data_IF_507689959585
#
_entry.id   IF_507689959585
#
_cell.length_a   1.000
_cell.length_b   1.000
_cell.length_c   1.000
_cell.angle_alpha   90.00
_cell.angle_beta   90.00
_cell.angle_gamma   90.00
#
_symmetry.space_group_name_H-M   'P 1'
#
loop_
_entity.id
_entity.type
_entity.pdbx_description
1 polymer ?
#
# COMPACT_ATOMS: atom_id res chain seq x y z
N UNK A 1 -22.80 11.94 -22.67
CA UNK A 1 -22.58 11.45 -21.22
C UNK A 1 -23.48 12.02 -19.96
N UNK A 2 -24.36 11.59 -19.51
CA UNK A 2 -25.05 12.41 -18.47
C UNK A 2 -23.86 12.73 -17.25
N UNK A 3 -23.80 14.04 -17.35
CA UNK A 3 -23.03 13.98 -15.74
C UNK A 3 -23.32 13.49 -14.41
N UNK A 4 -22.25 13.26 -13.81
CA UNK A 4 -22.31 12.77 -12.63
C UNK A 4 -22.55 13.99 -11.75
N UNK A 5 -24.15 14.19 -11.25
CA UNK A 5 -24.00 15.46 -10.37
C UNK A 5 -25.01 14.98 -9.03
N UNK A 6 -24.94 15.65 -8.37
CA UNK A 6 -26.17 15.75 -7.33
C UNK A 6 -27.36 16.24 -7.69
N UNK A 7 -27.75 17.10 -8.46
CA UNK A 7 -28.92 17.27 -9.19
C UNK A 7 -29.40 16.32 -9.94
N UNK A 8 -28.89 15.32 -10.67
CA UNK A 8 -29.31 14.08 -10.98
C UNK A 8 -29.85 12.87 -10.54
N UNK A 9 -29.30 13.11 -9.06
CA UNK A 9 -29.31 11.87 -7.88
C UNK A 9 -30.70 11.32 -7.92
N UNK A 10 -32.16 11.98 -8.43
CA UNK A 10 -33.15 11.33 -8.01
C UNK A 10 -33.63 10.34 -9.64
N UNK A 11 -33.39 11.16 -10.57
CA UNK A 11 -33.15 10.41 -11.82
C UNK A 11 -32.46 9.06 -11.85
N UNK A 12 -31.12 8.77 -11.49
CA UNK A 12 -29.71 7.65 -10.56
C UNK A 12 -31.09 6.60 -10.21
N UNK A 13 -31.21 6.82 -8.73
CA UNK A 13 -32.02 6.27 -7.91
C UNK A 13 -33.00 5.52 -8.54
N UNK A 14 -34.26 6.37 -9.70
CA UNK A 14 -35.00 5.38 -10.24
C UNK A 14 -34.72 4.62 -11.38
N UNK A 15 -33.44 4.92 -11.99
CA UNK A 15 -32.76 3.84 -12.63
C UNK A 15 -31.81 2.55 -11.90
N UNK A 16 -31.26 2.60 -10.84
CA UNK A 16 -30.99 1.66 -10.00
C UNK A 16 -32.04 0.58 -9.47
N UNK A 17 -33.65 1.20 -9.52
CA UNK A 17 -34.37 0.25 -9.22
C UNK A 17 -34.86 -0.59 -10.04
N UNK A 18 -34.71 -0.28 -11.60
CA UNK A 18 -35.04 -0.32 -12.80
C UNK A 18 -34.72 -1.60 -13.33
N UNK A 19 -33.51 -1.12 -13.45
CA UNK A 19 -32.08 -1.95 -14.32
C UNK A 19 -31.32 -2.91 -13.60
N UNK A 20 -31.03 -3.75 -14.32
CA UNK A 20 -30.08 -5.49 -14.14
C UNK A 20 -29.05 -4.87 -14.28
N UNK A 21 -27.96 -5.23 -12.92
CA UNK A 21 -26.35 -5.32 -13.12
C UNK A 21 -25.52 -6.16 -12.78
N UNK A 22 -24.61 -6.78 -13.24
CA UNK A 22 -24.26 -7.68 -13.45
C UNK A 22 -23.31 -7.81 -12.48
N UNK A 23 -22.98 -6.87 -11.65
CA UNK A 23 -22.11 -6.80 -10.40
C UNK A 23 -22.22 -5.52 -9.17
N UNK A 24 -22.85 -5.56 -8.28
CA UNK A 24 -23.09 -4.94 -7.06
C UNK A 24 -21.55 -5.09 -6.22
N UNK A 25 -21.27 -3.42 -5.89
CA UNK A 25 -19.89 -2.84 -5.08
C UNK A 25 -20.42 -2.17 -3.84
N UNK A 26 -20.38 -2.78 -2.73
CA UNK A 26 -20.66 -1.82 -1.40
C UNK A 26 -19.18 -1.40 -0.85
N UNK A 27 -18.96 -0.36 -1.13
CA UNK A 27 -17.91 0.58 -0.78
C UNK A 27 -17.04 1.16 -1.25
N UNK A 28 -17.36 2.56 -1.40
CA UNK A 28 -15.99 3.40 -2.54
C UNK A 28 -15.13 3.31 -1.91
N UNK A 29 -14.84 2.71 -0.95
CA UNK A 29 -13.01 2.91 -0.34
C UNK A 29 -11.72 2.49 -2.08
N UNK A 30 -10.69 2.36 -1.97
CA UNK A 30 -9.78 1.72 -2.91
C UNK A 30 -9.95 0.47 -3.07
N UNK A 31 -10.56 -0.25 -2.71
CA UNK A 31 -10.69 -1.20 -2.95
C UNK A 31 -12.30 -1.88 -3.84
N UNK A 32 -12.97 -1.39 -3.72
CA UNK A 32 -14.56 -1.08 -4.22
C UNK A 32 -14.16 0.08 -5.37
N UNK A 33 -13.71 0.91 -5.40
CA UNK A 33 -13.39 1.53 -6.89
C UNK A 33 -12.50 1.07 -7.87
N UNK A 34 -11.06 0.21 -6.88
CA UNK A 34 -10.94 -0.49 -8.23
C UNK A 34 -11.12 -2.28 -8.59
N UNK A 35 -11.93 -2.41 -8.33
CA UNK A 35 -13.27 -3.61 -8.61
C UNK A 35 -13.82 -2.81 -9.34
N UNK A 36 -14.21 -1.88 -9.12
CA UNK A 36 -15.81 -0.98 -9.95
C UNK A 36 -14.87 -0.71 -10.97
N UNK A 37 -13.67 -0.44 -11.60
CA UNK A 37 -12.55 0.23 -12.79
C UNK A 37 -12.66 -1.36 -13.29
N UNK A 38 -11.88 -2.76 -13.10
CA UNK A 38 -11.76 -3.61 -12.98
C UNK A 38 -12.95 -4.34 -13.98
N UNK A 39 -14.40 -4.18 -13.45
CA UNK A 39 -14.94 -4.40 -13.81
C UNK A 39 -16.08 -4.00 -15.08
N UNK A 40 -15.73 -2.37 -15.37
CA UNK A 40 -16.32 -1.54 -16.06
C UNK A 40 -15.58 -1.92 -17.78
N UNK A 41 -14.31 -2.18 -16.98
CA UNK A 41 -13.21 -2.29 -18.49
C UNK A 41 -13.38 -3.72 -19.14
N UNK A 42 -13.71 -4.37 -18.37
CA UNK A 42 -14.57 -5.49 -19.04
C UNK A 42 -15.70 -6.02 -19.41
N UNK A 43 -16.22 -5.01 -19.63
CA UNK A 43 -18.18 -4.56 -19.77
C UNK A 43 -18.99 -5.32 -19.29
N UNK A 44 -18.80 -5.24 -17.97
CA UNK A 44 -19.52 -5.74 -16.72
C UNK A 44 -20.87 -4.55 -16.45
N UNK A 45 -21.90 -4.39 -16.72
CA UNK A 45 -22.49 -3.19 -15.94
C UNK A 45 -22.66 -3.62 -14.43
N UNK A 46 -21.97 -2.27 -13.79
CA UNK A 46 -21.42 -2.65 -12.53
C UNK A 46 -22.19 -1.12 -11.84
N UNK A 47 -22.91 -0.97 -10.55
CA UNK A 47 -23.01 -0.93 -9.82
C UNK A 47 -22.12 -0.38 -8.72
N UNK A 48 -21.91 0.92 -8.10
CA UNK A 48 -20.85 0.99 -7.16
C UNK A 48 -22.10 1.91 -5.25
N UNK A 49 -21.74 1.39 -4.60
CA UNK A 49 -22.92 2.26 -3.21
C UNK A 49 -21.79 2.30 -2.41
N UNK A 50 -21.62 3.66 -2.03
CA UNK A 50 -20.99 4.09 -1.03
C UNK A 50 -22.00 5.38 -0.05
N UNK A 51 -21.68 4.89 1.52
CA UNK A 51 -22.47 5.83 2.07
C UNK A 51 -22.60 6.59 2.67
N UNK A 52 -21.41 7.33 2.70
CA UNK A 52 -21.07 8.81 2.42
C UNK A 52 -20.22 9.40 1.47
N UNK A 53 -18.95 9.29 1.05
CA UNK A 53 -18.33 9.80 0.36
C UNK A 53 -16.87 8.79 -0.23
N UNK A 54 -16.57 9.26 -1.64
CA UNK A 54 -15.36 8.03 -1.95
C UNK A 54 -14.15 8.32 -0.75
N UNK A 55 -13.66 7.24 -0.38
CA UNK A 55 -12.73 7.01 -0.02
C UNK A 55 -12.54 7.61 1.74
N UNK A 56 -13.96 7.64 2.39
CA UNK A 56 -13.95 8.61 3.48
C UNK A 56 -13.19 7.33 4.77
N UNK A 57 -13.60 6.37 4.53
CA UNK A 57 -12.81 5.44 5.45
C UNK A 57 -11.45 5.43 5.55
N UNK A 58 -11.23 4.03 5.76
CA UNK A 58 -9.99 3.81 5.59
C UNK A 58 -8.60 4.21 4.91
N UNK A 59 -9.33 4.34 3.45
CA UNK A 59 -8.50 5.13 2.06
C UNK A 59 -7.92 6.19 2.54
N UNK A 60 -8.86 7.32 3.30
CA UNK A 60 -8.01 8.78 3.90
C UNK A 60 -7.64 8.40 5.30
N UNK A 61 -8.05 8.02 5.74
CA UNK A 61 -7.28 7.18 7.28
C UNK A 61 -6.26 6.81 7.94
N UNK A 62 -5.45 5.95 6.76
CA UNK A 62 -4.35 4.93 6.67
C UNK A 62 -3.33 6.13 6.47
N UNK A 63 -1.46 5.29 6.57
CA UNK A 63 -0.70 5.96 6.69
C UNK A 63 -0.53 6.30 5.30
N UNK A 64 -1.20 6.05 4.35
CA UNK A 64 -1.17 5.46 2.84
C UNK A 64 0.11 5.16 2.26
N UNK A 65 0.44 3.97 3.19
CA UNK A 65 1.54 3.48 2.47
C UNK A 65 0.85 2.36 1.37
N UNK A 66 1.65 1.99 0.38
CA UNK A 66 1.88 0.84 -0.64
C UNK A 66 2.98 0.22 -0.49
N UNK A 67 2.89 -0.93 0.79
CA UNK A 67 3.42 -1.72 1.15
C UNK A 67 3.99 -2.93 0.46
N UNK A 68 5.19 -3.22 0.56
CA UNK A 68 5.47 -5.13 -0.02
C UNK A 68 5.25 -6.24 0.94
N UNK A 69 4.60 -5.78 2.00
CA UNK A 69 4.23 -6.69 3.26
C UNK A 69 5.21 -7.35 3.72
N UNK A 70 6.79 -6.45 4.32
CA UNK A 70 7.51 -7.07 4.96
C UNK A 70 7.07 -7.54 6.09
N UNK A 71 6.06 -7.35 6.66
CA UNK A 71 5.91 -8.05 7.94
C UNK A 71 5.16 -9.51 7.76
N UNK A 72 5.16 -9.70 6.76
CA UNK A 72 4.40 -11.37 6.79
C UNK A 72 5.70 -11.89 6.33
N UNK A 73 6.89 -11.62 5.93
CA UNK A 73 8.07 -12.05 6.23
C UNK A 73 8.56 -12.78 7.56
N UNK A 74 8.41 -12.25 9.05
CA UNK A 74 7.81 -12.89 10.33
C UNK A 74 7.32 -13.99 10.52
N UNK A 75 5.96 -14.16 9.30
CA UNK A 75 5.01 -15.55 9.61
C UNK A 75 5.75 -16.32 8.67
N UNK A 76 6.93 -15.88 7.84
CA UNK A 76 7.34 -17.42 6.57
C UNK A 76 6.02 -17.58 5.77
N UNK A 77 5.35 -16.14 5.61
CA UNK A 77 4.28 -15.97 4.15
C UNK A 77 5.12 -15.18 2.68
N UNK A 78 6.27 -16.32 2.52
CA UNK A 78 6.70 -15.66 1.54
C UNK A 78 5.99 -15.64 -0.09
N UNK A 79 5.29 -15.95 0.02
CA UNK A 79 4.29 -16.32 -1.33
C UNK A 79 3.60 -14.61 -1.37
N UNK A 80 3.26 -14.34 -0.38
CA UNK A 80 2.18 -13.46 -0.25
C UNK A 80 3.40 -12.15 -0.10
N UNK A 81 4.27 -11.87 0.57
CA UNK A 81 5.84 -10.74 -0.25
C UNK A 81 5.94 -10.59 -1.40
N UNK A 82 6.03 -11.99 -2.04
CA UNK A 82 6.20 -12.20 -3.35
C UNK A 82 5.15 -11.17 -4.40
N UNK A 83 3.74 -11.56 -4.08
CA UNK A 83 2.60 -11.16 -4.97
C UNK A 83 2.34 -9.40 -4.39
N UNK A 84 2.59 -9.65 -3.02
CA UNK A 84 2.20 -7.97 -2.94
C UNK A 84 3.65 -6.70 -3.22
N UNK A 85 4.59 -7.21 -3.10
CA UNK A 85 5.60 -6.70 -3.77
C UNK A 85 5.96 -6.60 -5.68
N UNK A 86 4.77 -7.61 -6.17
CA UNK A 86 4.58 -7.04 -7.63
C UNK A 86 3.41 -6.20 -7.65
N UNK A 87 2.32 -6.49 -6.93
CA UNK A 87 1.19 -5.53 -7.06
C UNK A 87 1.66 -3.84 -6.38
N UNK A 88 2.51 -3.95 -6.16
CA UNK A 88 3.60 -2.51 -5.68
C UNK A 88 3.74 -1.69 -6.76
N UNK A 89 4.17 -2.25 -7.52
CA UNK A 89 4.90 -2.10 -8.71
C UNK A 89 4.45 -1.76 -9.60
N UNK A 90 3.03 -2.64 -9.86
CA UNK A 90 1.77 -2.77 -10.54
C UNK A 90 1.37 -0.96 -10.11
N UNK A 91 1.02 -0.88 -8.44
CA UNK A 91 0.41 0.22 -8.84
C UNK A 91 1.00 1.58 -9.02
N UNK A 92 2.21 1.51 -8.68
CA UNK A 92 3.18 2.67 -9.00
C UNK A 92 3.35 2.64 -10.66
N UNK A 93 3.39 1.61 -11.27
CA UNK A 93 3.55 2.21 -12.83
C UNK A 93 1.96 2.97 -13.39
N UNK A 94 0.86 2.61 -12.41
CA UNK A 94 -0.53 2.99 -12.96
C UNK A 94 -0.49 4.24 -12.22
N UNK A 95 -0.09 4.98 -11.32
CA UNK A 95 -0.61 5.84 -10.85
C UNK A 95 0.83 6.81 -10.15
N UNK A 96 1.49 7.12 -10.98
CA UNK A 96 2.70 7.73 -10.74
C UNK A 96 2.34 9.07 -10.23
N UNK A 97 1.63 10.01 -10.62
CA UNK A 97 1.44 11.03 -10.14
C UNK A 97 0.67 11.32 -8.82
N UNK A 98 0.23 9.68 -8.29
CA UNK A 98 -0.15 10.22 -6.58
C UNK A 98 0.95 9.21 -5.95
N UNK A 99 1.69 8.06 -6.30
CA UNK A 99 2.47 7.51 -5.72
C UNK A 99 3.78 7.66 -5.59
N UNK A 100 4.84 7.64 -4.71
CA UNK A 100 6.03 7.79 -4.67
C UNK A 100 6.97 6.87 -4.05
N UNK A 101 8.31 6.90 -4.25
CA UNK A 101 9.23 6.51 -3.56
C UNK A 101 9.59 6.63 -2.13
N UNK A 102 9.48 6.50 -1.03
CA UNK A 102 9.63 6.91 0.19
C UNK A 102 10.46 5.79 0.81
N UNK A 103 11.88 6.06 1.48
CA UNK A 103 12.99 5.80 2.67
C UNK A 103 12.20 5.29 4.13
N UNK A 104 11.83 4.62 4.56
CA UNK A 104 11.62 3.73 5.48
C UNK A 104 12.50 3.61 6.69
N UNK A 105 12.88 4.22 7.91
CA UNK A 105 14.00 3.60 9.14
C UNK A 105 13.24 2.37 9.63
N UNK A 106 13.72 1.46 9.99
CA UNK A 106 13.74 0.19 10.63
C UNK A 106 14.75 0.10 11.25
N UNK A 107 14.51 0.75 12.70
CA UNK A 107 15.38 0.94 14.15
C UNK A 107 15.79 -0.75 14.80
N UNK A 108 16.78 -0.99 14.57
CA UNK A 108 16.44 -2.62 15.34
C UNK A 108 17.44 -1.97 17.16
N UNK A 109 16.72 -2.61 17.72
CA UNK A 109 17.34 -2.76 19.00
C UNK A 109 17.47 -4.45 19.78
N UNK A 110 18.46 -4.39 21.07
CA UNK A 110 18.87 -5.26 21.60
C UNK A 110 17.61 -6.19 21.52
N UNK A 111 16.60 -5.97 22.35
CA UNK A 111 15.47 -6.71 22.92
C UNK A 111 14.14 -6.63 21.94
N UNK A 112 14.40 -6.09 20.19
CA UNK A 112 13.83 -6.45 19.78
C UNK A 112 13.74 -8.00 18.67
N UNK A 113 12.68 -8.04 18.40
CA UNK A 113 12.56 -9.66 17.93
C UNK A 113 13.68 -9.75 16.68
N UNK A 114 14.37 -9.23 16.41
CA UNK A 114 15.10 -9.68 14.71
C UNK A 114 16.34 -8.76 15.41
N UNK A 115 17.68 -9.60 15.50
CA UNK A 115 19.20 -8.88 15.56
C UNK A 115 19.23 -8.31 14.04
N UNK A 116 20.54 -7.74 14.20
CA UNK A 116 21.11 -6.57 12.76
C UNK A 116 21.30 -7.85 11.66
N UNK A 117 21.34 -9.15 11.52
CA UNK A 117 21.93 -10.62 10.67
C UNK A 117 20.70 -10.43 9.99
N UNK A 118 19.63 -10.99 11.00
CA UNK A 118 18.08 -11.26 10.63
C UNK A 118 17.70 -10.53 10.01
N UNK A 119 17.48 -9.00 10.71
CA UNK A 119 16.50 -8.25 9.39
C UNK A 119 17.72 -7.85 8.33
N UNK A 120 18.87 -8.11 8.25
CA UNK A 120 19.68 -7.76 6.78
C UNK A 120 19.33 -8.92 5.78
N UNK A 121 18.86 -9.81 6.56
CA UNK A 121 18.97 -10.97 5.76
C UNK A 121 17.40 -11.09 5.37
N UNK A 122 16.05 -10.74 6.08
CA UNK A 122 14.47 -10.76 5.99
C UNK A 122 15.12 -9.64 4.87
N UNK A 123 15.31 -8.29 4.78
CA UNK A 123 15.99 -6.93 4.19
C UNK A 123 16.06 -7.16 2.71
N UNK A 124 16.68 -8.54 2.66
CA UNK A 124 17.93 -9.09 1.05
C UNK A 124 16.73 -9.62 0.57
N UNK A 125 16.01 -10.56 1.19
CA UNK A 125 15.03 -11.83 0.64
C UNK A 125 13.65 -10.90 0.30
N UNK A 126 13.51 -9.97 0.59
CA UNK A 126 12.21 -8.81 0.51
C UNK A 126 12.98 -8.10 -0.51
N UNK A 127 13.94 -7.66 -0.97
CA UNK A 127 14.40 -6.74 -2.48
C UNK A 127 14.75 -7.95 -3.27
N UNK A 128 14.34 -8.97 -2.94
CA UNK A 128 14.29 -10.03 -4.25
C UNK A 128 12.84 -10.65 -4.72
N UNK A 129 12.24 -10.54 -3.55
CA UNK A 129 11.04 -11.00 -3.26
C UNK A 129 10.19 -9.63 -4.39
N UNK A 130 10.19 -8.79 -3.85
CA UNK A 130 9.76 -7.74 -4.51
C UNK A 130 10.04 -7.30 -5.50
N UNK A 131 11.12 -7.40 -6.36
CA UNK A 131 11.84 -7.11 -7.33
C UNK A 131 12.25 -5.67 -6.93
N UNK A 132 12.86 -4.51 -6.27
CA UNK A 132 13.05 -4.01 -5.57
C UNK A 132 14.63 -3.52 -6.74
N UNK A 133 14.15 -2.62 -7.32
CA UNK A 133 15.23 -1.20 -8.13
C UNK A 133 16.76 -0.90 -7.46
N UNK A 134 17.55 -1.58 -8.34
CA UNK A 134 18.77 -1.45 -7.69
C UNK A 134 18.89 -0.08 -6.78
N UNK A 135 18.70 1.03 -7.47
CA UNK A 135 18.93 2.18 -6.55
C UNK A 135 17.83 2.35 -5.36
N UNK A 136 17.03 1.73 -5.02
CA UNK A 136 16.07 1.50 -3.87
C UNK A 136 16.68 0.54 -3.44
N UNK A 137 17.49 -0.58 -3.11
CA UNK A 137 18.20 -1.79 -2.58
C UNK A 137 18.02 -1.12 -1.16
N UNK A 138 17.90 -1.97 -0.49
CA UNK A 138 18.05 -1.93 1.08
C UNK A 138 19.44 -1.22 1.65
N UNK A 139 19.42 -0.34 2.38
CA UNK A 139 20.93 -0.09 3.63
C UNK A 139 21.34 -0.37 4.75
N UNK A 140 21.92 -0.87 5.41
CA UNK A 140 21.95 -1.03 6.90
C UNK A 140 22.72 -0.27 7.46
N UNK A 141 21.83 0.89 8.58
CA UNK A 141 22.64 1.77 8.80
C UNK A 141 24.00 1.77 10.35
N UNK A 142 24.39 2.27 10.40
CA UNK A 142 25.52 2.47 11.79
C UNK A 142 24.35 3.05 12.78
N UNK A 143 24.21 2.88 13.89
CA UNK A 143 23.54 3.84 15.09
C UNK A 143 23.89 5.38 14.87
N UNK A 144 25.34 5.72 14.31
CA UNK A 144 25.23 6.91 14.55
C UNK A 144 24.52 7.42 12.76
N UNK A 145 24.65 6.92 11.74
CA UNK A 145 24.12 7.28 10.58
C UNK A 145 22.47 7.05 10.66
N UNK A 146 22.26 6.01 11.44
CA UNK A 146 20.43 6.05 12.14
C UNK A 146 20.08 7.28 13.07
N UNK A 147 20.70 7.52 13.80
CA UNK A 147 20.27 8.65 14.61
C UNK A 147 20.73 10.32 13.87
N UNK A 148 21.44 10.32 12.84
CA UNK A 148 21.37 11.15 12.11
C UNK A 148 20.31 11.05 11.15
N UNK A 149 20.01 10.67 10.45
CA UNK A 149 18.34 10.51 9.96
C UNK A 149 17.22 11.01 11.04
N UNK A 150 17.18 9.96 11.84
CA UNK A 150 15.95 10.45 13.09
C UNK A 150 16.29 10.13 14.24
N UNK A 151 16.79 12.02 14.96
CA UNK A 151 17.35 12.34 16.11
C UNK A 151 16.92 11.95 17.05
N UNK A 152 15.27 12.17 17.26
CA UNK A 152 14.34 10.88 18.04
C UNK A 152 14.47 9.76 18.81
N UNK A 153 15.18 9.07 18.00
CA UNK A 153 14.79 7.58 17.95
C UNK A 153 15.96 7.18 19.45
N UNK A 154 15.43 6.49 20.64
CA UNK A 154 16.47 5.97 21.46
C UNK A 154 17.51 5.66 21.42
N UNK A 155 18.53 6.53 22.25
CA UNK A 155 19.84 5.91 21.78
C UNK A 155 20.29 4.65 22.87
N UNK A 156 19.49 3.98 23.99
CA UNK A 156 19.54 3.13 24.79
C UNK A 156 19.75 1.78 23.82
N UNK A 157 20.40 0.72 23.57
CA UNK A 157 20.34 -0.59 23.46
C UNK A 157 19.83 -0.66 21.71
N UNK A 158 19.87 0.76 20.83
CA UNK A 158 19.85 1.09 19.39
C UNK A 158 20.73 0.08 18.87
N UNK A 159 21.17 -0.69 18.24
CA UNK A 159 22.56 -1.44 17.12
C UNK A 159 22.39 -0.98 15.68
N UNK A 160 21.26 -0.10 15.57
CA UNK A 160 21.43 0.57 14.25
C UNK A 160 20.24 0.73 13.04
N UNK A 161 19.82 0.62 11.84
CA UNK A 161 18.52 0.35 11.56
C UNK A 161 18.81 -0.04 10.17
N UNK A 162 17.56 -0.39 9.54
CA UNK A 162 17.21 -1.08 8.49
C UNK A 162 16.99 0.14 7.47
N UNK A 163 17.54 0.46 6.02
CA UNK A 163 16.62 1.50 5.70
C UNK A 163 16.31 0.91 3.82
N UNK A 164 15.24 0.91 3.77
CA UNK A 164 14.82 0.23 2.61
C UNK A 164 13.78 1.21 2.24
N UNK A 165 13.07 0.73 1.10
CA UNK A 165 11.61 1.98 0.05
C UNK A 165 10.55 1.23 0.21
N UNK A 166 9.58 1.54 0.17
CA UNK A 166 8.77 1.69 0.41
C UNK A 166 7.87 2.68 -0.53
N UNK A 167 6.43 2.36 -1.20
CA UNK A 167 5.62 3.19 -2.17
C UNK A 167 4.96 4.06 -0.86
N UNK A 168 4.36 5.20 -1.13
CA UNK A 168 2.95 5.87 -0.83
C UNK A 168 3.09 6.72 -1.21
N UNK A 169 1.21 7.19 -1.11
CA UNK A 169 0.11 7.71 -2.18
C UNK A 169 0.07 9.02 -1.05
#
# INVERSE_FOLDING_TARGET
MKSFSFTGRRELLGRIENEPYDVIIIGGGITGTGIALDCVTRGLKTLLIEMQDFAAGTSSRSTKLVHGGLRYLKQFEVGMVAEVGKEREVVYRNAPHVTHPEWMLLPIYREGTFGKYSTSLGLKVYDFLAGVKKKERRRMLSVQEALRKEPLLNRKRLLGAGYYVEYRT
#
